data_IF_540007443311
#
_entry.id   IF_540007443311
#
_cell.length_a   1.000
_cell.length_b   1.000
_cell.length_c   1.000
_cell.angle_alpha   90.00
_cell.angle_beta   90.00
_cell.angle_gamma   90.00
#
_symmetry.space_group_name_H-M   'P 1'
#
loop_
_entity.id
_entity.type
_entity.pdbx_description
1 polymer ?
#
# COMPACT_ATOMS: atom_id res chain seq x y z
N UNK A 1 -4.13 20.59 5.13
CA UNK A 1 -4.23 19.99 6.25
C UNK A 1 -5.91 18.71 6.30
N UNK A 2 -5.42 17.48 7.12
CA UNK A 2 -6.73 16.53 6.68
C UNK A 2 -7.83 16.67 7.72
N UNK A 3 -8.75 16.77 7.16
CA UNK A 3 -10.27 17.11 7.97
C UNK A 3 -10.57 15.47 8.89
N UNK A 4 -10.90 15.97 10.26
CA UNK A 4 -11.52 14.81 10.86
C UNK A 4 -12.87 15.09 11.32
N UNK A 5 -13.36 14.01 11.75
CA UNK A 5 -14.31 13.56 11.99
C UNK A 5 -15.41 13.89 10.90
N UNK A 6 -15.21 13.62 10.04
CA UNK A 6 -15.53 13.86 8.31
C UNK A 6 -15.82 11.88 7.94
N UNK A 7 -16.62 11.60 7.24
CA UNK A 7 -17.12 10.81 6.59
C UNK A 7 -16.53 10.49 5.02
N UNK A 8 -15.50 9.56 4.90
CA UNK A 8 -14.91 9.51 3.94
C UNK A 8 -15.44 8.14 3.21
N UNK A 9 -16.27 8.04 1.60
CA UNK A 9 -16.43 6.85 0.75
C UNK A 9 -15.43 6.47 0.29
N UNK A 10 -15.19 5.52 0.36
CA UNK A 10 -13.37 4.97 0.06
C UNK A 10 -13.65 4.59 -1.62
N UNK A 11 -14.49 3.67 -2.18
CA UNK A 11 -14.80 3.56 -3.57
C UNK A 11 -15.03 4.98 -4.12
N UNK A 12 -15.67 5.82 -3.99
CA UNK A 12 -15.61 7.50 -4.08
C UNK A 12 -14.25 7.93 -4.67
N UNK A 13 -13.63 7.85 -3.82
CA UNK A 13 -12.13 8.58 -3.36
C UNK A 13 -11.35 7.51 -4.32
N UNK A 14 -11.35 6.59 -4.29
CA UNK A 14 -10.43 5.45 -5.34
C UNK A 14 -10.63 5.80 -6.91
N UNK A 15 -12.01 6.85 -7.32
CA UNK A 15 -12.08 6.79 -8.64
C UNK A 15 -11.41 8.09 -8.78
N UNK A 16 -11.17 9.05 -7.65
CA UNK A 16 -10.28 10.19 -8.42
C UNK A 16 -8.71 9.88 -8.63
N UNK A 17 -8.34 8.79 -8.18
CA UNK A 17 -7.24 8.70 -8.25
C UNK A 17 -6.90 8.39 -10.26
N UNK A 18 -5.33 8.77 -10.60
CA UNK A 18 -4.91 8.02 -11.84
C UNK A 18 -3.40 8.55 -11.82
N UNK A 19 -3.55 8.11 -13.25
CA UNK A 19 -1.89 7.86 -13.80
C UNK A 19 -1.54 6.14 -13.08
N UNK A 20 0.15 6.01 -13.76
CA UNK A 20 0.40 4.93 -13.38
C UNK A 20 0.65 4.43 -11.45
N UNK A 21 0.89 5.39 -10.74
CA UNK A 21 0.66 5.47 -9.21
C UNK A 21 0.31 6.83 -8.69
N UNK A 22 -0.49 6.50 -7.65
CA UNK A 22 -0.88 7.63 -6.73
C UNK A 22 -1.08 7.01 -5.68
N UNK A 23 -0.67 8.14 -4.62
CA UNK A 23 -0.45 7.70 -3.22
C UNK A 23 -1.43 8.64 -2.18
N UNK A 24 -2.43 8.90 -1.87
CA UNK A 24 -3.19 9.95 -0.89
C UNK A 24 -2.86 9.31 0.47
N UNK A 25 -2.84 10.51 1.50
CA UNK A 25 -3.51 10.09 2.57
C UNK A 25 -5.10 10.33 2.86
N UNK A 26 -5.37 9.11 3.50
CA UNK A 26 -6.88 9.54 3.72
C UNK A 26 -7.57 9.79 4.56
N UNK A 27 -6.57 9.11 5.97
CA UNK A 27 -6.67 9.80 7.24
C UNK A 27 -5.85 9.40 8.32
N UNK A 28 -5.74 10.47 9.37
CA UNK A 28 -4.92 10.19 10.36
C UNK A 28 -5.48 9.13 11.65
N UNK A 29 -4.61 8.91 12.77
CA UNK A 29 -4.63 8.06 13.61
C UNK A 29 -3.39 8.18 14.50
N UNK A 30 -3.34 9.09 15.53
CA UNK A 30 -2.42 9.07 16.60
C UNK A 30 -1.34 9.29 15.11
N UNK A 31 0.03 8.89 15.79
CA UNK A 31 1.34 8.62 14.78
C UNK A 31 1.27 8.26 13.46
N UNK A 32 -0.12 7.10 13.02
CA UNK A 32 -0.56 6.38 12.60
C UNK A 32 -1.02 7.04 10.71
N UNK A 33 -0.93 6.57 9.89
CA UNK A 33 -1.69 7.25 8.91
C UNK A 33 -2.61 6.15 8.26
N UNK A 34 -3.97 5.84 7.78
CA UNK A 34 -4.39 5.24 6.27
C UNK A 34 -3.97 6.02 4.92
N UNK A 35 -3.43 5.75 4.41
CA UNK A 35 -3.26 5.72 2.88
C UNK A 35 -4.00 5.05 2.15
N UNK A 36 -4.31 5.26 0.73
CA UNK A 36 -4.78 5.14 -0.34
C UNK A 36 -4.07 4.89 -1.48
N UNK A 37 -3.83 4.11 -2.37
CA UNK A 37 -2.61 3.98 -3.38
C UNK A 37 -3.60 3.17 -4.79
N UNK A 38 -2.86 3.60 -5.92
CA UNK A 38 -3.67 3.45 -7.38
C UNK A 38 -2.34 2.74 -7.97
N UNK A 39 -2.16 1.48 -8.65
CA UNK A 39 -1.19 1.39 -9.37
C UNK A 39 -1.84 0.84 -10.55
N UNK A 40 -0.74 1.10 -11.80
CA UNK A 40 -0.97 -0.03 -12.85
C UNK A 40 0.06 -0.64 -13.35
N UNK A 41 1.23 -0.16 -12.84
CA UNK A 41 2.62 -0.81 -13.17
C UNK A 41 3.62 -1.42 -11.47
N UNK A 42 4.20 -2.32 -11.61
CA UNK A 42 5.17 -2.34 -10.63
C UNK A 42 5.36 -1.57 -9.39
N UNK A 43 5.82 -1.73 -8.49
CA UNK A 43 6.51 -0.87 -7.92
C UNK A 43 8.30 -1.09 -7.44
N UNK A 44 9.13 -0.66 -6.89
CA UNK A 44 10.26 -0.76 -7.06
C UNK A 44 10.24 -1.93 -5.32
N UNK A 45 11.65 -2.81 -5.29
CA UNK A 45 11.77 -3.74 -4.14
C UNK A 45 12.19 -2.54 -3.28
N UNK A 46 11.68 -3.02 -2.04
CA UNK A 46 11.91 -1.89 -0.80
C UNK A 46 11.66 -2.58 0.65
N UNK A 47 12.29 -1.42 1.74
CA UNK A 47 11.94 -1.81 3.04
C UNK A 47 11.35 -1.25 3.86
N UNK A 48 10.78 -1.07 4.94
CA UNK A 48 10.74 0.04 5.98
C UNK A 48 11.38 -0.30 7.13
N UNK A 49 12.40 0.48 7.78
CA UNK A 49 13.16 0.16 8.48
C UNK A 49 12.19 0.43 9.99
N UNK A 50 11.63 1.26 10.41
CA UNK A 50 10.93 1.92 11.04
C UNK A 50 9.45 1.30 11.46
N UNK A 51 8.47 0.94 10.24
CA UNK A 51 7.45 0.74 10.75
C UNK A 51 7.23 -1.18 9.90
N UNK A 52 5.73 -1.03 10.49
CA UNK A 52 5.19 -1.99 9.69
C UNK A 52 4.15 -1.71 8.59
N UNK A 53 3.65 -2.49 8.02
CA UNK A 53 2.76 -1.68 6.82
C UNK A 53 1.65 -2.55 6.75
N UNK A 54 0.50 -2.82 7.16
CA UNK A 54 -0.59 -3.42 6.75
C UNK A 54 -1.22 -2.85 5.83
N UNK A 55 -1.75 -3.82 4.42
CA UNK A 55 -2.02 -3.80 3.29
C UNK A 55 -3.61 -4.49 3.25
N UNK A 56 -4.57 -3.36 2.82
CA UNK A 56 -5.97 -4.22 3.22
C UNK A 56 -6.52 -3.69 1.15
N UNK A 57 -7.14 -4.71 0.41
CA UNK A 57 -7.60 -4.74 -0.86
C UNK A 57 -8.58 -4.00 -0.75
N UNK A 58 -8.69 -2.97 -1.99
CA UNK A 58 -9.95 -2.40 -2.03
C UNK A 58 -10.85 -2.38 -3.05
N UNK A 59 -9.72 -2.81 -4.32
CA UNK A 59 -10.30 -2.88 -5.68
C UNK A 59 -9.17 -3.73 -6.44
N UNK A 60 -9.86 -4.26 -7.64
CA UNK A 60 -8.49 -5.14 -7.93
C UNK A 60 -8.20 -6.29 -7.80
N UNK A 61 -6.74 -6.90 -7.71
CA UNK A 61 -6.18 -7.49 -7.11
C UNK A 61 -4.45 -7.24 -6.97
N UNK A 62 -4.44 -6.82 -5.56
CA UNK A 62 -2.38 -6.23 -5.63
C UNK A 62 -1.87 -7.96 -5.31
N UNK A 63 -0.38 -7.88 -5.77
CA UNK A 63 0.22 -9.17 -5.99
C UNK A 63 1.26 -8.29 -4.92
N UNK A 64 1.83 -8.58 -3.98
CA UNK A 64 2.90 -8.73 -2.47
C UNK A 64 4.23 -9.87 -2.62
N UNK A 65 5.16 -9.48 -3.46
CA UNK A 65 6.18 -10.10 -3.06
C UNK A 65 6.93 -9.86 -2.49
N UNK A 66 7.21 -10.76 -1.56
CA UNK A 66 8.32 -11.39 -0.79
C UNK A 66 9.57 -12.09 -0.55
N UNK A 67 10.67 -12.02 0.12
CA UNK A 67 11.66 -12.57 -0.37
C UNK A 67 11.22 -14.54 -0.57
N UNK A 68 10.09 -14.75 0.56
CA UNK A 68 10.59 -15.72 0.39
C UNK A 68 8.68 -16.71 -0.05
N UNK A 69 7.91 -15.97 -0.29
CA UNK A 69 6.63 -15.93 -0.83
C UNK A 69 5.72 -14.67 -1.71
N UNK A 70 4.69 -14.92 -1.96
CA UNK A 70 4.18 -14.09 -3.27
C UNK A 70 3.00 -14.62 -2.57
N UNK A 71 2.04 -12.92 -2.44
CA UNK A 71 0.72 -13.48 -2.11
C UNK A 71 -0.56 -12.25 -2.73
N UNK A 72 -1.27 -13.10 -3.14
CA UNK A 72 -2.19 -12.18 -3.69
C UNK A 72 -3.68 -11.51 -3.16
N UNK A 73 -3.39 -10.04 -2.59
CA UNK A 73 -4.72 -9.48 -2.12
C UNK A 73 -5.92 -9.20 -2.73
N UNK A 74 -6.89 -9.86 -2.49
CA UNK A 74 -8.08 -9.07 -3.20
C UNK A 74 -8.97 -8.51 -1.87
N UNK A 75 -9.59 -7.73 -2.62
CA UNK A 75 -10.83 -6.84 -2.03
C UNK A 75 -11.30 -7.24 -0.94
N UNK A 76 -11.15 -6.79 0.34
CA UNK A 76 -11.78 -7.02 1.66
C UNK A 76 -10.60 -7.83 2.52
N UNK A 77 -9.13 -8.55 2.18
CA UNK A 77 -8.81 -9.08 2.36
C UNK A 77 -7.09 -8.23 2.64
N UNK A 78 -6.83 -8.58 4.35
CA UNK A 78 -5.72 -8.19 4.52
C UNK A 78 -4.29 -9.20 5.05
N UNK A 79 -2.61 -8.42 4.66
CA UNK A 79 -1.80 -8.68 4.92
C UNK A 79 -0.85 -7.77 5.94
N UNK A 80 -0.27 -7.83 6.16
CA UNK A 80 1.12 -7.31 7.13
C UNK A 80 2.35 -7.77 6.76
N UNK A 81 2.95 -6.64 6.33
CA UNK A 81 4.56 -6.33 6.47
C UNK A 81 5.18 -6.24 7.31
N UNK A 82 6.04 -6.81 8.05
CA UNK A 82 6.59 -6.51 8.97
C UNK A 82 7.75 -5.71 8.98
N UNK A 83 8.06 -4.77 9.55
CA UNK A 83 9.11 -3.36 9.48
C UNK A 83 10.58 -4.79 8.91
N UNK A 84 11.06 -4.34 8.34
CA UNK A 84 12.44 -4.85 7.68
C UNK A 84 12.26 -5.68 6.66
N UNK A 85 11.31 -6.27 6.52
CA UNK A 85 11.05 -7.27 5.28
C UNK A 85 10.71 -6.66 3.84
N UNK A 86 12.11 -6.92 3.33
CA UNK A 86 12.03 -6.73 1.69
C UNK A 86 10.45 -7.10 1.12
N UNK A 87 10.27 -5.91 0.12
CA UNK A 87 8.86 -6.72 -0.41
C UNK A 87 8.86 -5.41 -1.97
N UNK A 88 8.05 -6.04 -3.06
CA UNK A 88 7.30 -4.87 -3.54
C UNK A 88 5.66 -5.27 -4.11
N UNK A 89 4.77 -4.37 -4.83
CA UNK A 89 3.92 -4.86 -5.32
C UNK A 89 3.31 -4.28 -6.84
N UNK A 90 2.53 -4.69 -6.84
CA UNK A 90 2.60 -4.99 -8.52
C UNK A 90 0.30 -5.13 -8.41
N UNK A 91 -0.18 -5.30 -9.32
CA UNK A 91 -1.20 -5.19 -9.60
C UNK A 91 -1.31 -6.56 -10.64
N UNK A 92 -2.19 -7.59 -10.21
CA UNK A 92 -2.44 -8.15 -10.82
C UNK A 92 -3.21 -8.18 -12.49
N UNK A 93 -3.91 -7.63 -12.20
CA UNK A 93 -4.44 -7.05 -13.58
C UNK A 93 -4.20 -5.73 -14.29
N UNK A 94 -4.89 -5.28 -14.74
CA UNK A 94 -4.14 -3.78 -15.37
C UNK A 94 -4.32 -2.61 -14.34
N UNK A 95 -5.04 -2.98 -13.10
CA UNK A 95 -4.97 -1.42 -11.97
C UNK A 95 -4.99 -2.56 -10.74
N UNK A 96 -4.86 -1.64 -10.11
CA UNK A 96 -4.88 -2.28 -8.55
C UNK A 96 -5.20 -1.19 -7.41
N UNK A 97 -6.42 -0.63 -6.45
CA UNK A 97 -6.44 0.36 -5.12
C UNK A 97 -6.46 -1.12 -4.11
N UNK A 98 -5.56 -0.57 -3.41
CA UNK A 98 -5.38 -1.09 -1.54
C UNK A 98 -5.02 0.15 -0.75
N UNK A 99 -5.69 -0.09 0.27
CA UNK A 99 -5.40 0.51 1.78
C UNK A 99 -3.83 0.17 2.41
N UNK A 100 -3.31 0.96 3.27
CA UNK A 100 -2.06 0.71 3.77
C UNK A 100 -2.56 1.38 5.41
N UNK A 101 -2.01 0.96 6.38
CA UNK A 101 -1.92 1.90 7.42
C UNK A 101 -0.21 0.96 7.69
N UNK A 102 0.25 3.10 8.03
CA UNK A 102 1.39 2.68 8.56
C UNK A 102 1.71 3.78 9.70
N UNK A 103 2.85 3.62 10.47
CA UNK A 103 3.26 5.17 10.92
C UNK A 103 4.01 6.04 9.70
N UNK A 104 3.19 7.35 10.59
CA UNK A 104 3.43 9.18 9.56
C UNK A 104 4.62 8.93 9.09
N UNK A 105 5.78 8.49 9.93
CA UNK A 105 6.88 9.51 9.91
C UNK A 105 7.88 7.46 9.18
N UNK A 106 7.23 6.97 8.38
CA UNK A 106 7.34 5.61 7.75
C UNK A 106 8.35 6.01 6.61
N UNK A 107 9.74 5.07 7.07
CA UNK A 107 10.98 5.64 6.11
C UNK A 107 11.01 4.66 5.16
N UNK A 108 11.64 4.60 3.69
CA UNK A 108 11.31 3.52 2.85
C UNK A 108 13.09 3.68 2.13
N UNK A 109 13.39 2.48 2.07
CA UNK A 109 14.78 2.11 1.45
C UNK A 109 14.83 1.25 0.48
N UNK A 110 14.78 1.59 -0.94
CA UNK A 110 14.65 1.19 -1.94
C UNK A 110 16.06 0.02 -2.22
N UNK A 111 15.80 -0.80 -2.38
CA UNK A 111 17.05 -2.33 -2.85
C UNK A 111 16.73 -2.54 -3.99
N UNK A 112 17.62 -3.33 -4.34
CA UNK A 112 17.96 -4.37 -5.44
C UNK A 112 17.24 -5.65 -5.13
N UNK A 113 16.57 -6.15 -6.63
CA UNK A 113 15.94 -7.33 -6.21
C UNK A 113 16.53 -8.15 -5.50
N UNK A 114 16.29 -8.70 -4.42
CA UNK A 114 16.64 -9.94 -3.18
C UNK A 114 17.47 -10.63 -3.52
N UNK A 115 17.30 -11.69 -5.04
CA UNK A 115 18.00 -12.73 -5.61
C UNK A 115 18.73 -12.28 -6.46
N UNK A 116 19.66 -11.73 -6.34
CA UNK A 116 20.85 -11.82 -7.31
C UNK A 116 22.15 -12.59 -6.88
#
# INVERSE_FOLDING_TARGET
MLESMKLIDLMEKARTLSGKYENVIISRNNNHVLRMSRMTEPYFWHFHPNSDETFIGLDGVLILELENQRVELGPGQVFTVLKGSMHRTSPSGSWSVNLTVERADIETVQVEHPRV
#
